data_IF_371320970070
#
_entry.id   IF_371320970070
#
_cell.length_a   1.000
_cell.length_b   1.000
_cell.length_c   1.000
_cell.angle_alpha   90.00
_cell.angle_beta   90.00
_cell.angle_gamma   90.00
#
_symmetry.space_group_name_H-M   'P 1'
#
loop_
_entity.id
_entity.type
_entity.pdbx_description
1 polymer ?
#
# COMPACT_ATOMS: atom_id res chain seq x y z
N UNK A 1 -21.82 -22.03 -16.78
CA UNK A 1 -21.75 -20.29 -17.13
C UNK A 1 -22.14 -19.83 -15.59
N UNK A 2 -21.13 -19.73 -14.94
CA UNK A 2 -20.50 -19.96 -13.71
C UNK A 2 -20.84 -17.97 -13.19
N UNK A 3 -21.53 -17.68 -12.05
CA UNK A 3 -22.03 -16.59 -11.12
C UNK A 3 -20.94 -16.64 -10.45
N UNK A 4 -19.84 -15.63 -10.37
CA UNK A 4 -18.70 -14.96 -9.37
C UNK A 4 -19.75 -14.18 -8.63
N UNK A 5 -20.21 -15.15 -7.22
CA UNK A 5 -20.57 -13.66 -6.31
C UNK A 5 -19.42 -13.03 -5.70
N UNK A 6 -18.73 -12.36 -6.31
CA UNK A 6 -18.16 -11.89 -5.01
C UNK A 6 -18.67 -11.17 -3.77
N UNK A 7 -18.53 -11.76 -2.99
CA UNK A 7 -18.93 -11.16 -1.31
C UNK A 7 -18.33 -10.46 -0.75
N UNK A 8 -18.41 -9.21 -0.95
CA UNK A 8 -18.00 -7.90 -0.24
C UNK A 8 -19.56 -7.23 0.86
N UNK A 9 -19.32 -7.83 2.02
CA UNK A 9 -19.94 -6.92 2.74
C UNK A 9 -20.14 -5.50 3.13
N UNK A 10 -21.18 -4.95 3.13
CA UNK A 10 -21.31 -3.53 3.16
C UNK A 10 -20.65 -2.81 5.33
N UNK A 11 -20.12 -2.04 5.24
CA UNK A 11 -19.85 -1.19 6.46
C UNK A 11 -18.28 -1.66 7.20
N UNK A 12 -17.83 -0.56 7.79
CA UNK A 12 -17.78 0.25 8.66
C UNK A 12 -17.02 0.86 8.49
N UNK A 13 -16.95 2.70 9.03
CA UNK A 13 -16.09 3.69 9.13
C UNK A 13 -14.20 3.28 9.33
N UNK A 14 -13.59 2.90 8.01
CA UNK A 14 -12.60 2.67 7.88
C UNK A 14 -11.31 4.24 8.30
N UNK A 15 -10.64 3.48 9.30
CA UNK A 15 -9.12 4.55 9.38
C UNK A 15 -8.14 4.16 7.90
N UNK A 16 -8.18 5.32 7.24
CA UNK A 16 -7.19 4.85 5.94
C UNK A 16 -6.40 3.06 5.98
N UNK A 17 -7.31 2.53 5.40
CA UNK A 17 -7.17 0.99 5.29
C UNK A 17 -5.84 1.27 3.86
N UNK A 18 -4.37 1.47 4.70
CA UNK A 18 -3.23 0.85 3.65
C UNK A 18 -3.36 -0.34 3.76
N UNK A 19 -4.08 -1.19 2.63
CA UNK A 19 -4.12 -2.41 2.02
C UNK A 19 -2.56 -2.90 1.83
N UNK A 20 -2.19 -4.12 2.56
CA UNK A 20 -0.81 -4.58 2.59
C UNK A 20 -0.87 -5.63 1.67
N UNK A 21 -0.29 -4.98 0.57
CA UNK A 21 0.28 -6.46 -0.24
C UNK A 21 1.42 -6.57 0.10
N UNK A 22 1.91 -7.71 0.48
CA UNK A 22 3.21 -8.19 1.16
C UNK A 22 4.58 -6.57 1.20
N UNK A 23 4.48 -6.21 0.05
CA UNK A 23 5.57 -4.95 0.14
C UNK A 23 4.77 -3.67 -1.04
N UNK A 24 3.64 -3.39 -0.83
CA UNK A 24 3.11 -2.80 -2.05
C UNK A 24 2.85 -1.52 -0.56
N UNK A 25 3.22 -0.22 -1.12
CA UNK A 25 1.93 1.06 -0.47
C UNK A 25 1.31 1.85 -1.60
N UNK A 26 0.09 2.37 -1.57
CA UNK A 26 -0.27 3.47 -2.03
C UNK A 26 -0.76 4.50 -1.62
N UNK A 27 0.02 5.13 -2.66
CA UNK A 27 -0.59 6.92 -2.35
C UNK A 27 -1.30 7.77 -2.84
N UNK A 28 -2.70 8.53 -2.18
CA UNK A 28 -2.85 9.59 -3.25
C UNK A 28 -1.89 10.67 -4.21
N UNK A 29 -2.51 10.78 -5.04
CA UNK A 29 -1.10 11.86 -5.80
C UNK A 29 -0.79 13.18 -4.89
N UNK A 30 -1.68 13.18 -3.93
CA UNK A 30 -0.95 14.60 -3.26
C UNK A 30 -0.56 14.58 -2.18
N UNK A 31 -0.35 13.15 -1.68
CA UNK A 31 0.20 12.25 -0.31
C UNK A 31 1.93 12.29 -0.26
N UNK A 32 2.28 13.43 -1.33
CA UNK A 32 3.93 13.77 -0.90
C UNK A 32 4.57 13.49 -0.23
N UNK A 33 4.33 13.96 1.11
CA UNK A 33 5.22 13.89 2.30
C UNK A 33 4.79 12.16 2.96
N UNK A 34 3.75 11.70 2.41
CA UNK A 34 3.57 9.79 2.60
C UNK A 34 4.67 9.26 2.34
N UNK A 35 4.63 9.09 0.89
CA UNK A 35 5.94 8.70 0.23
C UNK A 35 7.48 9.13 0.90
N UNK A 36 7.75 10.52 0.86
CA UNK A 36 8.97 10.65 1.40
C UNK A 36 8.97 9.78 3.10
N UNK A 37 8.23 9.79 3.46
CA UNK A 37 8.45 9.26 5.26
C UNK A 37 8.32 7.60 4.52
N UNK A 38 7.90 6.95 3.84
CA UNK A 38 7.62 5.76 3.67
C UNK A 38 9.10 5.89 3.35
N UNK A 39 9.87 6.41 2.31
CA UNK A 39 11.17 5.93 1.94
C UNK A 39 12.25 5.93 3.33
N UNK A 40 12.23 6.92 3.40
CA UNK A 40 13.25 7.42 5.25
C UNK A 40 12.88 6.24 5.91
N UNK A 41 11.77 5.09 6.22
CA UNK A 41 11.37 4.02 6.48
C UNK A 41 12.10 3.38 6.49
N UNK A 42 11.93 2.87 5.00
CA UNK A 42 12.52 1.54 4.48
C UNK A 42 14.00 2.01 4.23
N UNK A 43 14.60 2.88 4.50
CA UNK A 43 15.98 3.31 4.42
C UNK A 43 17.01 3.17 5.73
N UNK A 44 15.57 3.67 7.29
CA UNK A 44 16.00 3.32 8.52
C UNK A 44 16.13 2.14 8.45
N UNK A 45 15.46 1.22 7.71
CA UNK A 45 15.48 -0.55 8.25
C UNK A 45 16.15 -1.01 7.88
N UNK A 46 16.41 -0.66 6.08
CA UNK A 46 17.80 -1.06 5.22
C UNK A 46 19.25 -0.88 5.47
N UNK A 47 18.90 0.13 6.48
CA UNK A 47 20.28 0.37 7.54
C UNK A 47 20.92 -0.05 8.55
N UNK A 48 19.63 -0.79 9.30
CA UNK A 48 19.65 -1.81 10.82
C UNK A 48 19.97 -2.77 10.34
N UNK A 49 21.31 -3.53 10.32
CA UNK A 49 22.02 -4.60 9.86
C UNK A 49 21.40 -5.69 11.14
N UNK A 50 20.89 -5.14 12.43
CA UNK A 50 20.22 -5.97 12.94
C UNK A 50 19.08 -6.70 12.87
N UNK A 51 18.10 -5.51 11.84
CA UNK A 51 16.70 -6.15 11.75
C UNK A 51 16.29 -6.80 10.41
N UNK A 52 17.31 -6.47 9.46
CA UNK A 52 17.16 -7.75 8.24
C UNK A 52 18.72 -7.46 7.93
N UNK A 53 19.96 -8.37 8.35
CA UNK A 53 21.11 -8.32 8.27
C UNK A 53 21.39 -8.84 6.96
N UNK A 54 20.25 -9.72 6.13
CA UNK A 54 21.17 -9.94 4.87
C UNK A 54 19.86 -9.81 3.54
N UNK A 55 18.68 -9.70 4.13
CA UNK A 55 17.63 -9.17 3.37
C UNK A 55 17.53 -7.73 3.04
N UNK A 56 16.83 -7.62 1.68
CA UNK A 56 16.57 -6.23 0.76
C UNK A 56 15.03 -5.91 1.18
N UNK A 57 14.82 -5.12 1.93
CA UNK A 57 13.50 -4.34 1.79
C UNK A 57 12.91 -4.05 -0.17
N UNK A 58 12.43 -5.10 -0.55
CA UNK A 58 11.56 -4.81 -1.92
C UNK A 58 10.46 -4.20 -1.59
N UNK A 59 10.14 -3.18 -2.71
CA UNK A 59 8.78 -2.33 -2.50
C UNK A 59 8.17 -2.04 -3.61
N UNK A 60 6.73 -1.36 -3.89
CA UNK A 60 6.36 -0.52 -5.00
C UNK A 60 5.55 0.18 -4.57
N UNK A 61 6.02 1.27 -4.77
CA UNK A 61 4.87 2.55 -4.83
C UNK A 61 4.16 2.96 -5.78
N UNK A 62 2.38 3.09 -5.61
CA UNK A 62 1.72 3.58 -6.79
C UNK A 62 0.87 4.73 -6.11
N UNK A 63 0.96 5.83 -7.31
CA UNK A 63 0.15 6.95 -6.69
C UNK A 63 -1.13 6.89 -7.38
N UNK A 64 -2.53 7.36 -6.92
CA UNK A 64 -3.39 7.67 -7.33
C UNK A 64 -4.49 8.74 -7.66
N UNK A 65 -5.56 8.99 -8.18
CA UNK A 65 -6.48 10.12 -8.15
C UNK A 65 -7.04 9.92 -6.60
N UNK A 66 -7.11 11.32 -6.03
CA UNK A 66 -7.87 11.09 -4.97
C UNK A 66 -9.15 10.93 -5.33
N UNK A 67 -9.97 10.37 -4.11
CA UNK A 67 -11.41 9.59 -4.12
C UNK A 67 -11.67 8.67 -5.60
N UNK A 68 -10.93 8.61 -5.70
CA UNK A 68 -10.93 6.96 -6.69
C UNK A 68 -10.49 5.47 -6.15
N UNK A 69 -12.03 5.12 -5.80
CA UNK A 69 -11.88 3.80 -4.77
C UNK A 69 -11.37 2.85 -6.14
N UNK A 70 -12.13 2.91 -7.25
CA UNK A 70 -11.57 1.65 -8.36
C UNK A 70 -10.62 1.56 -8.65
N UNK A 71 -9.38 2.67 -8.17
CA UNK A 71 -7.66 2.75 -9.10
C UNK A 71 -7.38 2.04 -7.62
N UNK A 72 -7.70 2.14 -6.46
CA UNK A 72 -7.19 1.94 -5.49
C UNK A 72 -7.03 0.17 -5.39
N UNK A 73 -8.13 -0.13 -5.93
CA UNK A 73 -8.49 -1.57 -6.48
C UNK A 73 -7.79 -2.27 -7.47
N UNK A 74 -7.67 -1.35 -8.65
CA UNK A 74 -6.51 -1.54 -9.45
C UNK A 74 -5.67 -2.24 -9.17
N UNK A 75 -4.87 -1.07 -8.43
CA UNK A 75 -3.20 -0.83 -8.60
C UNK A 75 -2.94 -1.83 -7.08
N UNK A 76 -3.67 -1.99 -5.97
CA UNK A 76 -3.88 -2.94 -5.13
C UNK A 76 -3.82 -4.20 -5.47
N UNK A 77 -3.83 -4.75 -6.68
CA UNK A 77 -3.60 -6.15 -7.15
C UNK A 77 -1.98 -6.82 -7.36
#
# INVERSE_FOLDING_TARGET
MGTVHSLFPHKISEPILIYFAPTGAIFEENAGRDDEIFQLAISDLSLNDDILQSEKITHSVKSIEANNPFQAVQEGK
#
